data_IF_647249635065
#
_entry.id   IF_647249635065
#
_cell.length_a   1.000
_cell.length_b   1.000
_cell.length_c   1.000
_cell.angle_alpha   90.00
_cell.angle_beta   90.00
_cell.angle_gamma   90.00
#
_symmetry.space_group_name_H-M   'P 1'
#
loop_
_entity.id
_entity.type
_entity.pdbx_description
1 polymer ?
#
# COMPACT_ATOMS: atom_id res chain seq x y z
N UNK A 1 0.44 47.42 18.88
CA UNK A 1 -0.14 47.07 20.19
C UNK A 1 -0.38 45.13 19.45
N UNK A 2 0.39 44.77 19.96
CA UNK A 2 0.04 43.23 20.53
C UNK A 2 1.19 42.73 21.28
N UNK A 3 0.63 42.13 22.54
CA UNK A 3 1.65 42.17 24.05
C UNK A 3 1.93 40.89 23.58
N UNK A 4 3.77 40.61 24.31
CA UNK A 4 4.02 39.44 24.26
C UNK A 4 2.93 38.97 25.14
N UNK A 5 2.65 37.44 25.43
CA UNK A 5 2.14 36.63 26.36
C UNK A 5 3.41 35.60 26.51
N UNK A 6 4.19 35.63 27.48
CA UNK A 6 5.44 35.04 28.17
C UNK A 6 4.03 33.86 28.69
N UNK A 7 3.71 32.74 28.59
CA UNK A 7 3.08 31.63 28.92
C UNK A 7 3.64 30.32 28.72
N UNK A 8 5.21 30.17 29.37
CA UNK A 8 5.65 29.15 28.66
C UNK A 8 5.35 27.72 29.72
N UNK A 9 4.34 26.75 28.84
CA UNK A 9 5.03 25.27 29.49
C UNK A 9 6.00 24.79 28.79
N UNK A 10 6.69 24.81 29.54
CA UNK A 10 8.21 24.28 29.81
C UNK A 10 8.28 22.64 28.87
N UNK A 11 8.35 21.84 27.57
CA UNK A 11 8.27 21.22 27.25
C UNK A 11 9.71 20.46 28.04
N UNK A 12 9.59 19.46 28.79
CA UNK A 12 10.42 18.96 29.36
C UNK A 12 11.67 18.15 28.28
N UNK A 13 13.32 18.59 28.82
CA UNK A 13 14.31 18.77 27.84
C UNK A 13 14.60 17.27 27.70
N UNK A 14 14.07 16.11 28.21
CA UNK A 14 14.53 14.91 28.22
C UNK A 14 13.83 13.30 28.08
N UNK A 15 13.75 13.78 26.53
CA UNK A 15 13.28 12.11 25.63
C UNK A 15 14.66 12.02 24.66
N UNK A 16 15.84 11.73 25.15
CA UNK A 16 16.84 11.95 23.65
C UNK A 16 16.10 10.69 22.48
N UNK A 17 16.03 11.57 21.12
CA UNK A 17 15.78 10.44 20.05
C UNK A 17 16.98 9.09 20.20
N UNK A 18 16.30 7.58 20.22
CA UNK A 18 17.60 6.87 20.13
C UNK A 18 17.97 6.87 19.19
N UNK A 19 19.50 7.63 19.04
CA UNK A 19 20.49 7.85 17.83
C UNK A 19 21.34 6.99 17.03
N UNK A 20 20.86 5.24 17.95
CA UNK A 20 21.38 4.17 17.92
C UNK A 20 20.83 3.06 17.30
N UNK A 21 20.35 3.02 16.02
CA UNK A 21 19.74 1.43 15.50
C UNK A 21 21.02 1.19 14.94
N UNK A 22 22.40 0.87 15.33
CA UNK A 22 23.17 -0.02 14.43
C UNK A 22 22.07 -1.01 13.19
N UNK A 23 22.42 -0.53 11.94
CA UNK A 23 22.02 -1.15 10.89
C UNK A 23 23.21 -1.63 10.59
N UNK A 24 23.62 -2.97 10.93
CA UNK A 24 24.70 -3.62 10.49
C UNK A 24 23.86 -4.51 9.34
N UNK A 25 24.00 -3.56 8.13
CA UNK A 25 23.37 -4.43 6.71
C UNK A 25 24.76 -5.36 6.44
N UNK A 26 24.83 -6.85 6.58
CA UNK A 26 25.29 -7.91 6.28
C UNK A 26 24.93 -8.00 4.78
N UNK A 27 25.54 -7.47 3.78
CA UNK A 27 25.38 -7.67 2.63
C UNK A 27 25.86 -9.01 1.72
N UNK A 28 25.00 -9.86 2.47
CA UNK A 28 25.53 -11.79 1.38
C UNK A 28 23.84 -11.90 1.32
N UNK A 29 23.47 -11.74 0.04
CA UNK A 29 22.41 -12.48 -0.57
C UNK A 29 21.33 -11.40 -1.15
N UNK A 30 21.53 -10.65 -1.84
CA UNK A 30 20.87 -10.15 -3.41
C UNK A 30 20.64 -11.30 -4.25
N UNK A 31 19.31 -11.89 -3.24
CA UNK A 31 19.26 -13.95 -3.76
C UNK A 31 18.45 -13.20 -5.13
N UNK A 32 18.71 -14.15 -6.46
CA UNK A 32 18.13 -13.58 -7.80
C UNK A 32 16.30 -13.72 -7.73
N UNK A 33 15.84 -12.66 -7.86
CA UNK A 33 14.67 -12.15 -7.99
C UNK A 33 13.94 -13.60 -8.44
N UNK A 34 13.13 -14.34 -8.10
CA UNK A 34 12.33 -14.97 -8.33
C UNK A 34 10.61 -14.47 -8.35
N UNK A 35 10.35 -13.97 -9.16
CA UNK A 35 9.36 -13.34 -9.38
C UNK A 35 8.16 -14.20 -10.05
N UNK A 36 7.78 -14.80 -8.67
CA UNK A 36 6.70 -15.56 -8.62
C UNK A 36 5.56 -14.38 -8.09
N UNK A 37 5.06 -14.19 -9.36
CA UNK A 37 3.29 -13.94 -9.56
C UNK A 37 2.86 -14.31 -8.45
N UNK A 38 2.87 -14.42 -7.25
CA UNK A 38 1.87 -15.48 -6.74
C UNK A 38 0.53 -14.38 -6.88
N UNK A 39 -0.19 -14.42 -8.27
CA UNK A 39 -1.70 -13.88 -8.36
C UNK A 39 -2.54 -14.40 -7.67
N UNK A 40 -2.97 -13.67 -6.57
CA UNK A 40 -3.65 -13.71 -5.47
C UNK A 40 -5.22 -14.23 -6.02
N UNK A 41 -5.75 -15.38 -5.90
CA UNK A 41 -6.60 -15.81 -6.36
C UNK A 41 -8.10 -14.97 -6.27
N UNK A 42 -8.40 -14.56 -7.76
CA UNK A 42 -9.67 -13.53 -7.78
C UNK A 42 -10.72 -14.94 -8.26
N UNK A 43 -11.88 -14.51 -7.14
CA UNK A 43 -12.73 -15.64 -7.82
C UNK A 43 -13.99 -14.80 -8.66
N UNK A 44 -14.73 -15.23 -9.81
CA UNK A 44 -15.42 -14.54 -10.80
C UNK A 44 -15.09 -14.47 -11.40
N UNK A 45 -13.85 -14.32 -12.10
CA UNK A 45 -12.92 -14.35 -13.24
C UNK A 45 -12.92 -15.26 -14.42
N UNK A 46 -13.43 -15.33 -15.40
CA UNK A 46 -12.96 -16.58 -16.37
C UNK A 46 -11.42 -16.88 -16.88
N UNK A 47 -11.22 -18.19 -16.65
CA UNK A 47 -9.70 -18.43 -16.74
C UNK A 47 -9.23 -17.99 -17.79
N UNK A 48 -7.94 -17.16 -17.93
CA UNK A 48 -6.97 -17.18 -19.10
C UNK A 48 -7.05 -15.13 -19.12
N UNK A 49 -7.90 -15.05 -18.59
CA UNK A 49 -8.38 -13.57 -18.82
C UNK A 49 -7.05 -12.80 -17.63
N UNK A 50 -6.39 -11.54 -18.50
CA UNK A 50 -5.31 -10.93 -17.58
C UNK A 50 -6.20 -9.98 -16.47
N UNK A 51 -5.50 -10.06 -15.15
CA UNK A 51 -6.30 -8.99 -14.20
C UNK A 51 -4.93 -8.23 -13.76
N UNK A 52 -5.64 -6.92 -13.47
CA UNK A 52 -4.72 -5.74 -13.10
C UNK A 52 -5.30 -5.08 -11.92
N UNK A 53 -4.32 -4.58 -10.69
CA UNK A 53 -5.14 -3.79 -9.97
C UNK A 53 -5.41 -2.60 -9.97
N UNK A 54 -6.37 -1.65 -9.73
CA UNK A 54 -6.47 -0.17 -10.32
C UNK A 54 -5.84 0.91 -9.12
N UNK A 55 -4.65 1.28 -10.07
CA UNK A 55 -3.65 2.44 -9.02
C UNK A 55 -4.61 3.47 -8.57
N UNK A 56 -5.79 3.62 -8.77
CA UNK A 56 -6.65 4.51 -8.06
C UNK A 56 -7.23 4.80 -7.05
N UNK A 57 -7.36 3.47 -6.23
CA UNK A 57 -7.73 2.56 -5.11
C UNK A 57 -7.17 2.24 -4.34
N UNK A 58 -5.82 1.32 -5.03
CA UNK A 58 -4.88 0.47 -4.39
C UNK A 58 -5.66 -0.70 -3.79
N UNK A 59 -6.54 -1.69 -4.22
CA UNK A 59 -7.68 -2.27 -3.72
C UNK A 59 -6.95 -3.70 -2.80
N UNK A 60 -7.24 -3.69 -1.54
CA UNK A 60 -6.40 -4.46 -0.81
C UNK A 60 -7.33 -6.44 -0.40
N UNK A 61 -6.73 -7.32 -0.25
CA UNK A 61 -7.27 -8.43 0.70
C UNK A 61 -8.21 -8.20 1.33
N UNK A 62 -9.40 -8.65 1.16
CA UNK A 62 -10.35 -8.64 2.12
C UNK A 62 -11.45 -7.18 2.25
N UNK A 63 -11.37 -6.47 1.13
CA UNK A 63 -11.75 -5.32 1.17
C UNK A 63 -13.32 -5.81 -0.30
N UNK A 64 -13.93 -5.33 -0.26
CA UNK A 64 -15.10 -5.58 -1.16
C UNK A 64 -14.75 -4.60 -2.44
N UNK A 65 -14.38 -5.72 -3.47
CA UNK A 65 -13.72 -5.42 -4.93
C UNK A 65 -15.08 -4.91 -5.92
N UNK A 66 -14.33 -5.23 -6.88
CA UNK A 66 -15.50 -5.05 -8.15
C UNK A 66 -14.03 -5.14 -9.28
N UNK A 67 -14.79 -5.65 -10.77
CA UNK A 67 -14.52 -6.13 -11.99
C UNK A 67 -14.74 -5.14 -12.80
N UNK A 68 -13.74 -4.25 -13.62
CA UNK A 68 -14.33 -3.41 -14.69
C UNK A 68 -13.47 -4.40 -15.99
N UNK A 69 -14.23 -4.59 -16.91
CA UNK A 69 -13.56 -5.03 -18.49
C UNK A 69 -13.35 -3.73 -19.14
N UNK A 70 -11.79 -4.21 -19.24
CA UNK A 70 -10.43 -3.42 -20.46
C UNK A 70 -10.82 -3.99 -21.62
N UNK A 71 -11.10 -3.75 -22.85
CA UNK A 71 -10.95 -4.20 -24.20
C UNK A 71 -9.10 -4.05 -24.34
N UNK A 72 -8.99 -5.11 -24.69
CA UNK A 72 -7.70 -5.60 -24.70
C UNK A 72 -6.45 -5.57 -23.45
N UNK A 73 -6.87 -5.07 -22.46
CA UNK A 73 -6.03 -5.36 -21.38
C UNK A 73 -6.97 -6.03 -20.16
N UNK A 74 -8.14 -7.43 -19.94
CA UNK A 74 -8.60 -7.74 -19.40
C UNK A 74 -9.13 -7.48 -18.32
N UNK A 75 -9.42 -7.80 -17.32
CA UNK A 75 -10.03 -7.30 -16.37
C UNK A 75 -9.59 -5.89 -15.03
N UNK A 76 -9.70 -5.18 -15.16
CA UNK A 76 -8.96 -4.37 -13.96
C UNK A 76 -9.95 -4.26 -12.59
N UNK A 77 -9.27 -4.52 -11.47
CA UNK A 77 -10.07 -4.72 -9.97
C UNK A 77 -10.09 -2.99 -9.39
N UNK A 78 -10.91 -3.09 -9.20
CA UNK A 78 -11.57 -1.59 -8.07
C UNK A 78 -12.40 -1.81 -6.82
N UNK A 79 -11.85 -0.78 -5.80
CA UNK A 79 -12.54 -1.05 -4.60
C UNK A 79 -14.31 -0.92 -4.83
N UNK A 80 -14.83 -1.33 -4.15
CA UNK A 80 -16.14 -1.18 -4.66
C UNK A 80 -16.61 0.48 -4.08
N UNK A 81 -16.12 1.50 -3.37
CA UNK A 81 -16.30 2.49 -3.30
C UNK A 81 -14.98 3.29 -4.33
N UNK A 82 -14.54 3.01 -5.01
CA UNK A 82 -13.68 3.54 -5.78
C UNK A 82 -14.68 4.74 -6.95
N UNK A 83 -14.09 6.02 -6.52
CA UNK A 83 -14.96 7.16 -7.55
C UNK A 83 -15.10 7.06 -9.34
N UNK A 84 -14.04 6.72 -9.48
CA UNK A 84 -13.99 6.61 -11.06
C UNK A 84 -14.76 5.18 -11.44
N UNK A 85 -15.55 4.68 -10.51
CA UNK A 85 -16.38 3.46 -10.96
C UNK A 85 -17.38 4.51 -11.73
N UNK A 86 -17.67 5.93 -10.96
CA UNK A 86 -18.93 6.51 -11.77
C UNK A 86 -18.81 6.58 -13.38
N UNK A 87 -17.68 6.37 -13.74
CA UNK A 87 -17.98 7.04 -15.48
C UNK A 87 -18.05 5.35 -16.21
N UNK A 88 -18.17 4.05 -15.47
CA UNK A 88 -18.31 2.89 -16.01
C UNK A 88 -20.21 2.71 -15.84
N UNK A 89 -21.37 3.88 -15.05
CA UNK A 89 -22.22 3.67 -14.29
C UNK A 89 -23.23 3.26 -15.76
N UNK A 90 -23.39 3.85 -17.04
CA UNK A 90 -24.07 3.74 -17.92
C UNK A 90 -23.47 2.39 -19.14
N UNK A 91 -22.66 1.14 -18.57
CA UNK A 91 -21.81 0.74 -19.23
C UNK A 91 -21.84 -0.56 -18.52
N UNK A 92 -23.26 -1.34 -18.03
CA UNK A 92 -23.27 -2.51 -17.10
C UNK A 92 -22.68 -4.04 -17.72
N UNK A 93 -22.05 -3.87 -18.64
CA UNK A 93 -22.06 -5.08 -19.60
C UNK A 93 -20.48 -5.22 -19.65
N UNK A 94 -19.78 -3.94 -18.82
CA UNK A 94 -18.32 -4.01 -18.39
C UNK A 94 -18.22 -4.81 -17.22
N UNK A 95 -19.16 -4.84 -16.01
CA UNK A 95 -18.96 -5.42 -14.80
C UNK A 95 -19.05 -6.89 -14.59
N UNK A 96 -17.92 -6.76 -13.12
CA UNK A 96 -18.17 -8.48 -12.89
C UNK A 96 -17.82 -8.35 -11.62
N UNK A 97 -18.77 -9.51 -10.78
CA UNK A 97 -18.79 -9.28 -9.68
C UNK A 97 -17.45 -10.57 -9.37
N UNK A 98 -16.71 -9.90 -8.45
CA UNK A 98 -15.41 -10.56 -7.79
C UNK A 98 -15.21 -10.74 -6.45
N UNK A 99 -15.00 -11.64 -5.90
CA UNK A 99 -14.42 -11.51 -4.44
C UNK A 99 -13.04 -12.18 -4.44
N UNK A 100 -11.93 -11.57 -3.32
CA UNK A 100 -10.89 -12.43 -2.82
C UNK A 100 -10.98 -14.03 -2.94
N UNK A 101 -10.12 -14.36 -2.97
CA UNK A 101 -9.86 -16.25 -2.61
C UNK A 101 -10.04 -16.09 -1.04
N UNK A 102 -10.09 -16.81 -0.23
CA UNK A 102 -10.27 -17.16 0.64
C UNK A 102 -8.51 -16.90 1.70
N UNK A 103 -8.36 -16.82 2.66
CA UNK A 103 -7.43 -15.82 3.65
C UNK A 103 -6.00 -16.74 3.49
N UNK A 104 -6.51 -18.39 3.03
CA UNK A 104 -5.19 -19.17 2.83
C UNK A 104 -4.68 -18.51 1.67
N UNK A 105 -5.11 -18.01 0.66
CA UNK A 105 -4.69 -18.03 -0.64
C UNK A 105 -3.74 -16.38 -1.25
N UNK A 106 -3.61 -15.72 0.00
CA UNK A 106 -2.98 -14.89 0.37
C UNK A 106 -1.85 -14.08 1.29
N UNK A 107 -2.20 -15.26 2.15
CA UNK A 107 -1.43 -15.46 3.73
C UNK A 107 0.38 -15.48 3.00
N UNK A 108 1.09 -15.77 2.15
CA UNK A 108 2.32 -15.47 1.57
C UNK A 108 2.59 -14.59 0.63
N UNK A 109 1.49 -13.86 0.03
CA UNK A 109 1.56 -13.03 -1.32
C UNK A 109 1.91 -11.41 -0.48
N UNK A 110 2.79 -10.78 -1.38
CA UNK A 110 3.21 -9.18 -1.41
C UNK A 110 2.13 -8.30 -1.90
N UNK A 111 2.07 -7.62 -1.10
CA UNK A 111 0.67 -6.61 -1.41
C UNK A 111 1.58 -4.94 -2.11
N UNK A 112 1.44 -4.51 -2.41
CA UNK A 112 1.75 -3.00 -2.71
C UNK A 112 0.27 -1.86 -2.47
N UNK A 113 1.24 -1.62 -1.25
CA UNK A 113 -0.18 -0.27 -0.82
C UNK A 113 1.04 0.84 -0.71
N UNK A 114 0.19 1.99 -1.04
CA UNK A 114 0.43 3.18 -0.65
C UNK A 114 0.22 3.98 0.99
N UNK A 115 0.87 4.07 1.12
CA UNK A 115 1.08 4.64 2.62
C UNK A 115 1.33 6.59 2.38
N UNK A 116 0.06 6.91 3.25
CA UNK A 116 1.08 9.11 3.13
C UNK A 116 0.96 9.13 4.52
N UNK A 117 2.32 9.46 4.93
CA UNK A 117 2.95 9.53 6.30
C UNK A 117 2.72 11.09 5.71
N UNK A 118 2.53 11.39 6.99
CA UNK A 118 3.22 13.03 7.48
C UNK A 118 3.98 13.43 8.89
N UNK A 119 5.03 13.72 8.48
CA UNK A 119 5.77 13.99 9.42
C UNK A 119 6.64 15.45 10.14
N UNK A 120 7.01 15.35 11.22
CA UNK A 120 7.67 17.03 11.59
C UNK A 120 9.21 16.82 10.47
N UNK A 121 8.79 18.52 9.75
CA UNK A 121 10.45 18.44 8.93
C UNK A 121 11.31 18.92 10.08
N UNK A 122 12.13 17.32 10.44
CA UNK A 122 13.46 17.68 11.23
C UNK A 122 14.56 16.93 10.51
N UNK A 123 15.62 17.12 11.00
CA UNK A 123 16.84 15.98 10.15
C UNK A 123 16.60 14.78 11.25
N UNK A 124 16.51 13.96 10.15
CA UNK A 124 16.39 12.43 10.47
C UNK A 124 14.98 11.70 10.56
N UNK A 125 14.25 12.64 10.46
CA UNK A 125 12.55 12.11 10.18
C UNK A 125 12.78 10.93 9.14
N UNK A 126 13.24 10.99 7.88
CA UNK A 126 13.22 10.01 6.89
C UNK A 126 14.12 8.68 7.22
N UNK A 127 15.04 8.58 7.95
CA UNK A 127 15.58 7.73 8.13
C UNK A 127 14.70 7.05 9.23
N UNK A 128 14.05 7.80 10.51
CA UNK A 128 13.28 7.07 11.64
C UNK A 128 11.99 6.28 10.43
N UNK A 129 11.25 6.49 9.62
CA UNK A 129 10.57 6.02 8.49
C UNK A 129 11.20 5.17 8.05
N UNK A 130 12.07 5.13 7.54
CA UNK A 130 13.15 3.91 6.24
C UNK A 130 13.36 3.06 7.73
N UNK A 131 13.84 3.50 8.46
CA UNK A 131 14.55 2.45 9.88
C UNK A 131 13.07 1.05 10.66
N UNK A 132 11.81 2.55 10.33
CA UNK A 132 10.96 1.11 10.82
C UNK A 132 10.22 0.32 9.90
N UNK A 133 10.05 1.28 8.42
CA UNK A 133 9.82 0.12 7.61
C UNK A 133 10.50 -1.21 7.37
N UNK A 134 11.84 -0.67 7.42
CA UNK A 134 13.27 -2.15 7.13
C UNK A 134 12.72 -3.16 8.68
N UNK A 135 12.37 -2.52 10.05
CA UNK A 135 12.68 -3.77 10.82
C UNK A 135 10.95 -4.49 10.82
N UNK A 136 10.07 -3.85 10.19
CA UNK A 136 8.71 -4.81 9.54
C UNK A 136 8.96 -5.82 8.57
N UNK A 137 10.01 -5.60 8.03
CA UNK A 137 10.48 -6.59 7.01
C UNK A 137 9.50 -6.18 5.34
N UNK A 138 8.93 -4.93 5.28
CA UNK A 138 8.35 -4.19 4.34
C UNK A 138 9.37 -3.52 2.87
N UNK A 139 9.31 -3.81 2.22
CA UNK A 139 9.68 -3.48 0.86
C UNK A 139 9.26 -1.52 0.70
N UNK A 140 10.18 -0.21 -0.17
CA UNK A 140 9.75 0.76 -0.74
C UNK A 140 9.88 0.38 -1.95
N UNK A 141 9.07 0.82 -2.13
CA UNK A 141 8.67 0.91 -4.04
C UNK A 141 8.41 2.32 -4.26
N UNK A 142 8.92 3.05 -5.44
CA UNK A 142 8.40 4.21 -6.27
C UNK A 142 7.60 4.53 -7.22
#
# INVERSE_FOLDING_TARGET
FFRTLDGGAAVKKDEAFPTDIPLKLNDKSISKKQEKTTSVAIRGLIPGMALHYAKCCHPLPGEPIVGIISTGRGVKIHKNTCQNLAQFQESPEKWIDVEWGGISDYELSVFDVVLRVVVENRSGALAVVSAATSRLKANIDN
#
